data_IF_010495272581
#
_entry.id   IF_010495272581
#
_cell.length_a   1.000
_cell.length_b   1.000
_cell.length_c   1.000
_cell.angle_alpha   90.00
_cell.angle_beta   90.00
_cell.angle_gamma   90.00
#
_symmetry.space_group_name_H-M   'P 1'
#
loop_
_entity.id
_entity.type
_entity.pdbx_description
1 polymer ?
#
# COMPACT_ATOMS: atom_id res chain seq x y z
N UNK A 1 -2.00 3.61 -18.28
CA UNK A 1 -0.66 2.93 -18.20
C UNK A 1 -0.21 2.40 -17.36
N UNK A 2 0.09 1.14 -17.46
CA UNK A 2 0.93 0.43 -16.50
C UNK A 2 2.18 0.45 -17.07
N UNK A 3 3.40 0.42 -16.09
CA UNK A 3 4.67 0.72 -16.72
C UNK A 3 5.81 -0.22 -15.44
N UNK A 4 5.74 -1.74 -15.68
CA UNK A 4 6.63 -2.89 -14.77
C UNK A 4 7.87 -2.92 -15.18
N UNK A 5 9.00 -3.05 -14.44
CA UNK A 5 10.37 -2.81 -14.63
C UNK A 5 10.94 -3.98 -14.06
N UNK A 6 10.61 -4.55 -12.82
CA UNK A 6 10.81 -6.10 -12.56
C UNK A 6 11.59 -5.77 -11.11
N UNK A 7 11.93 -7.08 -10.51
CA UNK A 7 12.41 -7.28 -9.17
C UNK A 7 14.04 -6.74 -9.08
N UNK A 8 14.74 -7.20 -10.03
CA UNK A 8 16.24 -6.84 -9.91
C UNK A 8 16.29 -5.60 -10.46
N UNK A 9 15.32 -4.82 -11.16
CA UNK A 9 15.69 -3.40 -11.44
C UNK A 9 15.33 -2.42 -10.31
N UNK A 10 16.24 -1.21 -10.01
CA UNK A 10 15.73 -0.73 -8.67
C UNK A 10 15.89 0.70 -9.70
N UNK A 11 14.64 1.44 -9.76
CA UNK A 11 14.51 2.94 -10.13
C UNK A 11 15.20 4.14 -9.30
N UNK A 12 14.41 3.54 -7.41
CA UNK A 12 14.50 4.23 -6.56
C UNK A 12 13.39 4.02 -5.78
N UNK A 13 14.10 3.97 -4.06
CA UNK A 13 13.00 3.40 -2.84
C UNK A 13 13.37 4.18 -1.83
N UNK A 14 13.92 5.06 -2.16
CA UNK A 14 13.80 6.85 -1.01
C UNK A 14 12.13 6.97 -0.69
N UNK A 15 11.57 7.24 0.41
CA UNK A 15 10.46 7.41 0.84
C UNK A 15 9.52 8.65 -0.48
N UNK A 16 10.77 9.76 -0.45
CA UNK A 16 9.89 10.56 -1.44
C UNK A 16 9.73 10.53 -2.92
N UNK A 17 10.30 9.15 -3.44
CA UNK A 17 9.85 8.66 -4.64
C UNK A 17 9.03 7.39 -4.91
N UNK A 18 8.81 7.31 -3.93
CA UNK A 18 6.93 6.62 -3.66
C UNK A 18 6.07 7.39 -3.87
N UNK A 19 5.43 6.74 -4.62
CA UNK A 19 4.11 7.70 -5.86
C UNK A 19 2.52 6.68 -5.32
N UNK A 20 1.84 7.16 -5.34
CA UNK A 20 0.59 6.63 -5.69
C UNK A 20 0.69 5.74 -6.70
N UNK A 21 0.27 4.87 -7.22
CA UNK A 21 -0.37 4.13 -7.91
C UNK A 21 0.98 3.28 -7.99
N UNK A 22 2.32 3.39 -7.51
CA UNK A 22 3.40 2.69 -7.49
C UNK A 22 2.85 0.82 -7.01
N UNK A 23 3.38 0.41 -7.86
CA UNK A 23 3.20 -1.56 -7.81
C UNK A 23 4.62 -2.06 -7.10
N UNK A 24 4.35 -2.70 -5.63
CA UNK A 24 5.25 -3.38 -5.16
C UNK A 24 5.29 -4.40 -5.07
N UNK A 25 6.26 -5.37 -4.58
CA UNK A 25 6.33 -6.45 -4.79
C UNK A 25 7.10 -6.78 -3.21
N UNK A 26 6.73 -8.04 -2.45
CA UNK A 26 7.29 -8.46 -1.44
C UNK A 26 7.84 -9.92 -1.33
N UNK A 27 8.58 -10.42 -0.80
CA UNK A 27 9.24 -12.20 -0.34
C UNK A 27 8.35 -11.86 0.92
N UNK A 28 7.94 -13.11 1.30
CA UNK A 28 7.80 -13.98 2.56
C UNK A 28 7.92 -15.36 2.19
N UNK A 29 9.17 -15.57 3.49
CA UNK A 29 8.92 -16.72 3.70
C UNK A 29 10.72 -17.39 2.49
N UNK A 30 10.24 -18.63 2.27
CA UNK A 30 11.64 -18.83 1.28
C UNK A 30 11.53 -18.58 -0.31
N UNK A 31 9.54 -18.81 -1.04
CA UNK A 31 9.62 -18.73 -2.29
C UNK A 31 8.23 -17.84 -2.96
N UNK A 32 7.76 -16.99 -2.00
CA UNK A 32 6.39 -16.45 -1.48
C UNK A 32 6.62 -15.45 -2.01
N UNK A 33 6.06 -14.52 -3.36
CA UNK A 33 6.32 -12.94 -3.64
C UNK A 33 4.60 -12.70 -3.72
N UNK A 34 4.59 -11.55 -3.25
CA UNK A 34 2.80 -11.30 -3.05
C UNK A 34 3.25 -9.46 -3.64
N UNK A 35 2.06 -9.04 -4.15
CA UNK A 35 1.84 -7.75 -4.78
C UNK A 35 1.40 -7.20 -4.24
N UNK A 36 1.36 -5.88 -4.52
CA UNK A 36 0.25 -4.47 -4.15
C UNK A 36 0.36 -3.48 -5.23
N UNK A 37 -0.34 -2.38 -4.55
CA UNK A 37 -0.20 -1.09 -5.22
C UNK A 37 -0.13 0.39 -3.90
N UNK A 38 0.38 1.25 -3.94
CA UNK A 38 0.34 2.06 -3.28
C UNK A 38 -1.06 3.09 -3.67
N UNK A 39 -1.91 3.20 -2.51
CA UNK A 39 -2.94 3.76 -2.94
C UNK A 39 -3.17 5.00 -2.48
N UNK A 40 -2.58 5.64 -1.66
CA UNK A 40 -3.08 7.10 -1.01
C UNK A 40 -1.83 7.06 -0.12
N UNK A 41 -1.25 8.65 -0.10
CA UNK A 41 -0.35 8.92 1.72
C UNK A 41 -0.96 9.82 2.34
N UNK A 42 -1.89 8.98 3.23
CA UNK A 42 -2.27 10.19 4.26
C UNK A 42 -1.82 10.10 6.03
N UNK A 43 -0.91 10.75 5.92
CA UNK A 43 0.32 10.78 7.03
C UNK A 43 1.43 9.61 6.90
N UNK A 44 0.64 8.30 6.47
CA UNK A 44 2.01 7.27 6.03
C UNK A 44 1.02 6.74 4.97
N UNK A 45 2.00 6.05 4.25
CA UNK A 45 0.88 5.44 2.63
C UNK A 45 0.30 4.19 3.29
N UNK A 46 -1.06 4.67 2.49
CA UNK A 46 -2.02 3.64 2.51
C UNK A 46 -1.61 2.67 1.27
N UNK A 47 -1.79 1.44 1.41
CA UNK A 47 -1.73 -0.25 0.50
C UNK A 47 -2.78 -0.38 0.57
N UNK A 48 -2.72 -0.94 -1.13
CA UNK A 48 -3.55 -2.55 -0.82
C UNK A 48 -2.87 -4.00 -1.25
N UNK A 49 -2.56 -5.01 -0.80
CA UNK A 49 -2.03 -6.14 -0.84
C UNK A 49 -3.22 -7.63 -2.04
N UNK A 50 -2.90 -7.37 -3.03
CA UNK A 50 -3.66 -8.29 -3.57
C UNK A 50 -3.93 -9.50 -3.09
N UNK A 51 -5.02 -9.81 -3.82
CA UNK A 51 -5.26 -11.81 -3.33
C UNK A 51 -4.78 -12.23 -4.32
N UNK A 52 -3.09 -12.66 -4.39
CA UNK A 52 -2.13 -13.72 -5.63
C UNK A 52 -1.03 -13.42 -5.08
N UNK A 53 -0.90 -14.82 -5.09
CA UNK A 53 0.94 -15.07 -4.31
C UNK A 53 1.56 -15.96 -5.36
N UNK A 54 2.30 -15.90 -5.38
CA UNK A 54 3.39 -16.35 -6.86
C UNK A 54 4.89 -17.06 -6.48
N UNK A 55 5.69 -18.19 -6.93
CA UNK A 55 6.61 -18.86 -6.44
C UNK A 55 7.68 -17.32 -7.38
N UNK A 56 7.35 -16.85 -8.01
CA UNK A 56 7.88 -15.50 -8.80
C UNK A 56 8.13 -14.18 -8.72
N UNK A 57 8.68 -13.59 -8.97
CA UNK A 57 8.39 -12.25 -8.81
C UNK A 57 8.15 -11.01 -9.57
N UNK A 58 7.04 -11.52 -10.60
CA UNK A 58 7.02 -11.22 -11.57
C UNK A 58 5.04 -10.89 -11.77
N UNK A 59 4.80 -9.98 -12.04
CA UNK A 59 3.56 -9.65 -11.93
C UNK A 59 3.16 -9.20 -13.75
N UNK A 60 2.04 -9.31 -14.43
CA UNK A 60 2.13 -8.87 -15.74
C UNK A 60 0.64 -7.69 -15.43
N UNK A 61 0.32 -6.87 -16.64
CA UNK A 61 -0.67 -5.55 -16.82
C UNK A 61 -2.13 -6.52 -16.77
N UNK A 62 -1.82 -7.15 -17.29
CA UNK A 62 -3.14 -8.07 -16.86
C UNK A 62 -3.48 -8.51 -15.66
N UNK A 63 -2.92 -9.18 -14.97
CA UNK A 63 -2.65 -9.83 -13.41
C UNK A 63 -3.05 -8.26 -12.81
N UNK A 64 -2.44 -7.13 -12.44
CA UNK A 64 -2.53 -6.16 -11.74
C UNK A 64 -4.23 -5.56 -12.48
N UNK A 65 -4.34 -5.22 -13.71
CA UNK A 65 -6.10 -4.95 -13.83
C UNK A 65 -7.07 -6.23 -13.73
N UNK A 66 -7.10 -7.28 -13.62
CA UNK A 66 -7.30 -8.45 -13.16
C UNK A 66 -7.44 -8.66 -11.02
N UNK A 67 -6.81 -7.73 -10.75
CA UNK A 67 -6.43 -8.17 -9.52
C UNK A 67 -7.35 -7.79 -8.33
N UNK A 68 -7.94 -9.13 -7.56
CA UNK A 68 -8.90 -8.89 -6.08
C UNK A 68 -8.25 -8.35 -5.09
N UNK A 69 -8.71 -7.49 -4.58
CA UNK A 69 -7.82 -7.27 -3.00
C UNK A 69 -7.98 -7.78 -2.02
N UNK A 70 -6.87 -8.04 -1.35
CA UNK A 70 -6.70 -8.98 -0.21
C UNK A 70 -6.95 -7.89 1.15
N UNK A 71 -6.44 -6.98 1.37
CA UNK A 71 -6.31 -6.34 2.21
C UNK A 71 -6.11 -4.73 1.52
N UNK A 72 -6.53 -3.99 2.70
CA UNK A 72 -5.99 -2.17 2.51
C UNK A 72 -5.51 -1.98 4.21
N UNK A 73 -4.29 -1.38 3.88
CA UNK A 73 -3.55 -1.43 5.43
C UNK A 73 -2.27 -0.14 5.02
N UNK A 74 -2.22 0.70 5.65
CA UNK A 74 -0.97 1.82 6.32
C UNK A 74 0.46 0.84 6.08
N UNK A 75 1.60 1.38 5.56
CA UNK A 75 2.83 0.62 5.53
C UNK A 75 3.84 1.92 6.16
N UNK A 76 4.69 1.35 7.23
CA UNK A 76 5.87 2.03 6.88
C UNK A 76 7.05 1.55 5.65
N UNK A 77 6.76 2.38 5.01
CA UNK A 77 7.27 2.68 3.76
C UNK A 77 8.67 2.68 3.86
N UNK A 78 9.19 3.29 4.59
CA UNK A 78 10.44 3.87 4.94
C UNK A 78 11.15 2.86 5.37
N UNK A 79 11.13 2.00 6.37
CA UNK A 79 11.50 0.72 6.57
C UNK A 79 11.63 -0.61 5.56
N UNK A 80 10.05 -0.21 4.91
CA UNK A 80 10.08 -1.49 4.34
C UNK A 80 10.74 -1.71 3.23
N UNK A 81 11.04 -0.42 2.45
CA UNK A 81 11.72 0.25 1.24
C UNK A 81 13.01 0.94 0.74
N UNK A 82 13.65 0.49 2.32
CA UNK A 82 14.85 1.35 2.22
C UNK A 82 16.14 0.72 1.59
N UNK A 83 16.21 -0.59 1.66
CA UNK A 83 17.36 -1.50 1.13
C UNK A 83 17.72 -1.68 -0.21
N UNK A 84 16.06 -1.34 -1.04
CA UNK A 84 16.31 -1.09 -2.56
C UNK A 84 16.06 -2.65 -3.26
N UNK A 85 17.34 -2.47 -3.86
CA UNK A 85 16.79 -3.94 -4.72
C UNK A 85 17.29 -5.25 -4.40
N UNK A 86 17.86 -4.89 -2.98
CA UNK A 86 18.36 -6.45 -2.17
C UNK A 86 17.58 -6.07 -0.80
N UNK A 87 16.25 -5.96 -0.49
CA UNK A 87 15.50 -5.66 -0.03
C UNK A 87 14.32 -6.80 -0.31
N UNK A 88 13.62 -7.02 0.59
CA UNK A 88 12.39 -8.19 0.36
C UNK A 88 11.55 -7.24 0.01
N UNK A 89 11.05 -6.31 0.03
CA UNK A 89 10.07 -5.43 -0.34
C UNK A 89 10.43 -4.41 -1.41
N UNK A 90 9.89 -4.08 -2.80
CA UNK A 90 10.49 -3.32 -3.70
C UNK A 90 9.31 -3.06 -4.80
N UNK A 91 10.06 -1.88 -5.24
CA UNK A 91 8.98 -1.22 -6.30
C UNK A 91 9.07 -1.86 -7.54
N UNK A 92 8.23 -2.08 -8.06
CA UNK A 92 8.79 -3.18 -9.75
C UNK A 92 8.26 -2.50 -10.22
N UNK A 93 6.79 -1.02 -10.58
CA UNK A 93 6.19 -0.88 -11.38
C UNK A 93 5.50 0.54 -10.64
N UNK A 94 4.76 1.07 -12.21
CA UNK A 94 3.85 1.88 -11.33
C UNK A 94 3.03 2.27 -12.68
N UNK A 95 1.65 2.90 -12.05
CA UNK A 95 0.37 2.90 -12.81
C UNK A 95 0.16 4.57 -12.80
N UNK A 96 0.23 5.23 -13.79
CA UNK A 96 0.13 6.65 -14.14
C UNK A 96 -1.67 6.67 -13.78
N UNK A 97 -1.55 7.95 -13.70
CA UNK A 97 -3.21 8.24 -13.56
C UNK A 97 -4.06 7.49 -12.65
N UNK A 98 -3.21 6.52 -11.75
CA UNK A 98 -4.36 5.65 -10.39
C UNK A 98 -4.78 6.77 -9.63
N UNK A 99 -6.27 6.33 -9.47
CA UNK A 99 -6.64 7.03 -8.30
C UNK A 99 -7.42 5.80 -6.89
N UNK A 100 -7.76 5.61 -5.84
CA UNK A 100 -8.27 4.91 -5.30
C UNK A 100 -9.29 4.74 -5.72
N UNK A 101 -10.23 3.49 -5.52
CA UNK A 101 -11.70 3.07 -6.30
C UNK A 101 -12.39 3.73 -5.27
N UNK A 102 -13.56 3.90 -5.55
CA UNK A 102 -14.59 4.16 -4.75
C UNK A 102 -14.90 3.13 -3.63
N UNK A 103 -15.13 2.07 -3.69
CA UNK A 103 -15.06 1.50 -2.75
C UNK A 103 -14.48 1.24 -1.65
N UNK A 104 -13.40 1.67 -1.81
CA UNK A 104 -12.29 2.18 -1.02
C UNK A 104 -12.64 3.35 0.37
N UNK A 105 -13.30 4.29 -0.06
CA UNK A 105 -14.44 5.01 0.85
C UNK A 105 -14.77 5.05 2.46
N UNK A 106 -15.11 3.76 2.03
CA UNK A 106 -15.46 3.02 3.57
C UNK A 106 -14.70 2.31 4.45
N UNK A 107 -13.26 2.73 3.95
CA UNK A 107 -12.29 1.63 4.65
C UNK A 107 -11.40 3.15 5.78
N UNK A 108 -11.48 2.81 7.18
CA UNK A 108 -11.47 4.03 8.06
C UNK A 108 -10.19 3.40 8.46
N UNK A 109 -9.13 4.29 9.16
CA UNK A 109 -8.17 4.47 10.10
C UNK A 109 -8.34 5.33 10.72
N UNK A 110 -8.15 4.64 12.10
CA UNK A 110 -7.84 5.79 13.44
C UNK A 110 -6.22 6.44 13.60
N UNK A 111 -6.56 7.86 14.14
CA UNK A 111 -5.36 8.43 14.32
C UNK A 111 -5.55 9.50 15.72
N UNK A 112 -4.54 9.75 16.15
CA UNK A 112 -4.67 10.99 17.44
C UNK A 112 -4.65 9.79 18.92
N UNK A 113 -5.09 10.72 19.90
CA UNK A 113 -5.47 9.96 21.01
C UNK A 113 -7.42 9.50 21.12
N UNK A 114 -7.10 9.00 21.93
CA UNK A 114 -8.38 8.30 22.35
C UNK A 114 -9.54 9.63 22.93
N UNK A 115 -9.01 10.29 23.43
CA UNK A 115 -9.81 11.62 23.73
C UNK A 115 -10.13 12.80 22.92
N UNK A 116 -9.23 12.62 21.69
CA UNK A 116 -9.33 13.49 20.53
C UNK A 116 -8.84 13.00 19.28
N UNK A 117 -9.80 11.97 19.20
CA UNK A 117 -9.48 10.57 17.94
C UNK A 117 -10.36 11.00 16.75
N UNK A 118 -9.62 10.59 15.90
CA UNK A 118 -10.03 11.01 14.08
C UNK A 118 -9.77 9.75 13.40
N UNK A 119 -10.19 9.62 12.44
CA UNK A 119 -10.15 8.53 11.11
C UNK A 119 -10.05 9.56 9.72
N UNK A 120 -9.49 8.80 9.12
CA UNK A 120 -9.06 9.10 8.14
C UNK A 120 -9.08 8.17 7.04
N UNK A 121 -9.43 8.28 5.39
CA UNK A 121 -9.97 7.21 4.44
C UNK A 121 -8.34 7.61 3.33
N UNK A 122 -8.53 6.55 2.44
CA UNK A 122 -7.59 7.44 1.11
C UNK A 122 -7.97 7.98 0.27
N UNK A 123 -9.06 8.94 0.37
CA UNK A 123 -9.58 9.60 -0.24
C UNK A 123 -9.36 10.75 0.63
N UNK A 124 -8.38 10.77 1.54
CA UNK A 124 -7.70 12.44 2.82
C UNK A 124 -9.38 12.44 3.37
N UNK A 125 -10.09 11.67 3.43
CA UNK A 125 -10.83 12.57 4.49
C UNK A 125 -11.14 12.29 5.54
N UNK A 126 -11.26 13.53 6.34
CA UNK A 126 -10.99 12.88 7.88
C UNK A 126 -12.41 13.71 8.46
N UNK A 127 -12.73 12.72 9.16
CA UNK A 127 -13.28 13.29 10.64
C UNK A 127 -13.19 12.49 12.23
N UNK A 128 -13.91 13.85 13.01
CA UNK A 128 -13.85 13.60 14.15
C UNK A 128 -14.39 11.96 14.68
N UNK A 129 -13.94 11.47 16.00
CA UNK A 129 -14.84 9.76 16.20
C UNK A 129 -14.62 9.96 17.76
N UNK A 130 -15.40 9.27 18.42
CA UNK A 130 -15.73 8.99 19.78
C UNK A 130 -14.67 7.83 19.87
N UNK A 131 -14.58 7.61 21.51
CA UNK A 131 -14.12 6.86 22.11
C UNK A 131 -13.69 5.74 21.60
N UNK A 132 -15.29 4.85 21.60
CA UNK A 132 -15.26 3.65 21.15
C UNK A 132 -15.03 3.34 19.95
N UNK A 133 -15.52 4.22 18.98
CA UNK A 133 -14.77 3.85 17.45
C UNK A 133 -13.67 4.39 17.25
N UNK A 134 -12.85 4.88 18.01
CA UNK A 134 -11.10 4.90 17.98
C UNK A 134 -10.80 3.63 17.87
N UNK A 135 -11.37 3.15 19.35
CA UNK A 135 -10.88 1.43 19.60
C UNK A 135 -10.98 0.46 18.92
N UNK A 136 -11.77 0.85 18.31
CA UNK A 136 -12.95 -0.29 17.25
C UNK A 136 -12.17 -0.22 15.82
N UNK A 137 -11.66 0.88 15.34
CA UNK A 137 -10.76 0.95 13.78
C UNK A 137 -9.59 0.82 13.89
N UNK A 138 -8.65 -0.03 12.90
CA UNK A 138 -7.45 -0.33 12.80
C UNK A 138 -6.99 0.91 12.83
N UNK A 139 -5.63 0.59 13.37
CA UNK A 139 -4.95 2.56 13.63
C UNK A 139 -4.22 2.93 12.05
N UNK A 140 -4.14 4.04 12.04
CA UNK A 140 -3.21 4.62 10.76
C UNK A 140 -2.00 4.92 10.80
N UNK A 141 -1.23 4.42 11.77
CA UNK A 141 0.24 4.13 12.62
C UNK A 141 0.26 2.84 12.01
N UNK A 142 1.13 2.40 11.19
CA UNK A 142 1.66 0.79 11.26
C UNK A 142 2.43 0.40 12.43
#
# INVERSE_FOLDING_TARGET
MITLWGWEKKPRTMLRYIKIGDIFCFRYGHRTYRFGRIMAKVIFHIVEIFDCASDQPVITEADILAAKRLLVTPLDTYSLFDRKSEGEWRIVGHQEDYTPPEDARDIWFSWGDSDCGKKSNVFDQTEPISKAEWRALPPLSP
#
